data_IF_233781777956
#
_entry.id   IF_233781777956
#
_cell.length_a   1.000
_cell.length_b   1.000
_cell.length_c   1.000
_cell.angle_alpha   90.00
_cell.angle_beta   90.00
_cell.angle_gamma   90.00
#
_symmetry.space_group_name_H-M   'P 1'
#
loop_
_entity.id
_entity.type
_entity.pdbx_description
1 polymer ?
#
# COMPACT_ATOMS: atom_id res chain seq x y z
N UNK A 1 14.44 -31.04 6.78
CA UNK A 1 12.78 -31.04 6.98
C UNK A 1 12.08 -29.47 6.84
N UNK A 2 10.98 -29.61 6.43
CA UNK A 2 10.18 -28.24 5.51
C UNK A 2 9.66 -28.03 7.12
N UNK A 3 10.25 -26.68 7.48
CA UNK A 3 9.84 -25.73 9.00
C UNK A 3 8.43 -25.64 8.55
N UNK A 4 7.89 -25.86 9.13
CA UNK A 4 6.23 -25.48 9.18
C UNK A 4 6.24 -23.74 9.69
N UNK A 5 6.24 -22.78 8.76
CA UNK A 5 6.64 -21.28 9.43
C UNK A 5 4.64 -20.99 9.67
N UNK A 6 4.68 -20.69 11.22
CA UNK A 6 3.27 -20.72 11.53
C UNK A 6 3.71 -18.87 11.57
N UNK A 7 2.77 -18.27 11.25
CA UNK A 7 2.17 -16.95 11.08
C UNK A 7 1.07 -16.24 12.15
N UNK A 8 1.88 -15.88 12.59
CA UNK A 8 0.71 -14.95 13.55
C UNK A 8 0.46 -13.60 13.23
N UNK A 9 -0.88 -13.11 12.49
CA UNK A 9 -0.70 -11.68 11.32
C UNK A 9 -1.55 -10.74 12.69
N UNK A 10 -1.05 -9.81 12.79
CA UNK A 10 -2.25 -8.76 13.62
C UNK A 10 -2.32 -7.27 12.77
N UNK A 11 -3.32 -7.56 12.00
CA UNK A 11 -3.56 -6.47 10.84
C UNK A 11 -3.97 -5.56 11.96
N UNK A 12 -3.81 -4.53 11.77
CA UNK A 12 -4.06 -3.23 12.32
C UNK A 12 -4.16 -1.42 11.51
N UNK A 13 -4.97 -1.01 11.98
CA UNK A 13 -5.19 0.60 11.26
C UNK A 13 -4.51 1.58 11.94
N UNK A 14 -3.36 2.40 11.12
CA UNK A 14 -2.60 2.82 11.81
C UNK A 14 -2.99 4.25 12.55
N UNK A 15 -3.91 4.68 11.72
CA UNK A 15 -4.59 5.83 12.13
C UNK A 15 -5.39 5.46 13.58
N UNK A 16 -5.68 4.57 13.82
CA UNK A 16 -6.15 4.62 14.89
C UNK A 16 -5.47 3.91 16.09
N UNK A 17 -4.40 3.22 15.76
CA UNK A 17 -3.44 2.87 16.71
C UNK A 17 -2.83 3.04 17.92
N UNK A 18 -1.71 4.33 17.79
CA UNK A 18 -1.38 4.72 18.69
C UNK A 18 -0.37 6.48 17.85
N UNK A 19 -1.23 7.58 18.76
CA UNK A 19 -0.59 8.62 18.02
C UNK A 19 0.41 9.20 19.30
N UNK A 20 1.83 9.59 18.48
CA UNK A 20 3.02 9.65 18.93
C UNK A 20 3.47 11.07 19.35
N UNK A 21 2.81 11.84 18.80
CA UNK A 21 3.10 13.79 18.80
C UNK A 21 1.85 14.63 18.83
N UNK A 22 0.40 13.89 19.25
CA UNK A 22 -0.30 14.23 19.29
C UNK A 22 -1.36 15.05 18.39
N UNK A 23 -0.96 14.61 17.21
CA UNK A 23 -1.30 15.17 15.82
C UNK A 23 -3.12 14.83 15.62
N UNK A 24 -3.01 14.13 16.47
CA UNK A 24 -4.94 13.24 16.93
C UNK A 24 -5.07 11.84 15.59
N UNK A 25 -3.81 11.38 15.04
CA UNK A 25 -3.65 10.44 14.33
C UNK A 25 -2.92 9.25 14.46
N UNK A 26 -2.92 8.37 14.19
CA UNK A 26 -2.03 7.06 14.78
C UNK A 26 -1.04 6.90 13.31
N UNK A 27 0.24 7.29 14.22
CA UNK A 27 1.93 7.32 13.03
C UNK A 27 2.54 5.96 13.12
N UNK A 28 3.58 6.35 12.04
CA UNK A 28 4.46 5.08 12.00
C UNK A 28 5.55 4.70 13.40
N UNK A 29 5.97 6.30 13.93
CA UNK A 29 6.63 6.30 15.00
C UNK A 29 5.45 5.88 16.31
N UNK A 30 4.44 6.16 16.58
CA UNK A 30 3.84 5.58 17.34
C UNK A 30 3.65 3.72 17.45
N UNK A 31 3.30 3.07 16.09
CA UNK A 31 3.78 2.08 15.94
C UNK A 31 4.87 1.22 16.20
N UNK A 32 6.08 2.19 16.14
CA UNK A 32 7.29 1.99 16.54
C UNK A 32 7.47 1.52 18.23
N UNK A 33 7.01 2.30 18.65
CA UNK A 33 7.20 2.49 19.89
C UNK A 33 6.15 1.65 20.64
N UNK A 34 5.24 0.45 19.79
CA UNK A 34 4.67 -0.47 20.67
C UNK A 34 5.12 -1.93 19.89
N UNK A 35 5.98 -2.00 19.23
CA UNK A 35 6.99 -2.89 19.06
C UNK A 35 6.99 -4.26 20.12
N UNK A 36 7.19 -3.73 21.48
CA UNK A 36 7.32 -4.82 22.56
C UNK A 36 6.20 -5.09 22.74
N UNK A 37 4.83 -4.44 22.47
CA UNK A 37 3.48 -5.21 22.82
C UNK A 37 3.53 -6.23 21.66
N UNK A 38 3.75 -5.81 20.53
CA UNK A 38 3.48 -7.08 19.26
C UNK A 38 4.35 -8.31 20.11
N UNK A 39 5.62 -7.55 20.38
CA UNK A 39 6.60 -9.01 20.42
C UNK A 39 6.16 -9.79 22.06
N UNK A 40 5.33 -9.52 22.55
CA UNK A 40 4.54 -9.74 23.58
C UNK A 40 3.30 -10.59 23.75
N UNK A 41 2.86 -11.02 22.42
CA UNK A 41 2.03 -11.45 21.73
C UNK A 41 2.50 -11.69 20.86
N UNK A 42 3.93 -12.49 20.44
CA UNK A 42 4.12 -13.44 19.80
C UNK A 42 4.02 -13.46 18.31
N UNK A 43 3.48 -12.29 18.07
CA UNK A 43 3.48 -11.55 16.44
C UNK A 43 4.37 -11.57 15.71
N UNK A 44 4.21 -12.25 14.24
CA UNK A 44 5.67 -12.61 13.51
C UNK A 44 5.55 -11.82 12.65
N UNK A 45 3.95 -11.02 11.92
CA UNK A 45 3.79 -10.21 10.47
C UNK A 45 2.96 -9.65 11.34
N UNK A 46 3.13 -8.36 10.94
CA UNK A 46 2.43 -7.05 11.36
C UNK A 46 1.63 -6.71 9.58
N UNK A 47 0.10 -6.55 9.88
CA UNK A 47 -0.12 -5.75 8.59
C UNK A 47 -0.57 -4.47 8.89
N UNK A 48 -0.76 -3.80 7.78
CA UNK A 48 -0.83 -2.10 7.56
C UNK A 48 -1.52 -1.91 6.22
N UNK A 49 -2.85 -1.29 5.95
CA UNK A 49 -3.01 -0.73 5.13
C UNK A 49 -2.15 -0.14 4.04
N UNK A 50 -2.38 0.11 2.71
CA UNK A 50 -1.61 0.97 1.69
C UNK A 50 -0.83 2.42 2.33
N UNK A 51 -0.02 2.89 2.55
CA UNK A 51 0.52 3.78 2.84
C UNK A 51 0.44 4.97 1.87
N UNK A 52 0.43 4.70 0.76
CA UNK A 52 0.10 5.87 -0.11
C UNK A 52 -1.53 6.64 -0.37
N UNK A 53 -2.08 5.44 0.68
CA UNK A 53 -3.27 6.38 1.04
C UNK A 53 -3.46 8.00 2.01
N UNK A 54 -1.85 8.20 2.64
CA UNK A 54 -2.04 9.27 3.40
C UNK A 54 -1.71 10.04 2.48
N UNK A 55 -1.55 10.27 0.77
CA UNK A 55 -1.20 11.52 0.23
C UNK A 55 -2.31 11.72 -1.04
N UNK A 56 -3.49 10.78 -0.57
CA UNK A 56 -4.80 10.78 -1.29
C UNK A 56 -5.25 12.51 -1.20
N UNK A 57 -5.35 12.98 -2.13
CA UNK A 57 -5.83 14.96 -2.52
C UNK A 57 -5.07 15.54 -1.75
N UNK A 58 -4.26 15.30 -1.10
CA UNK A 58 -3.37 16.08 0.00
C UNK A 58 -2.54 16.92 -1.51
N UNK A 59 -2.06 18.14 -0.50
CA UNK A 59 -1.01 19.88 -1.24
C UNK A 59 -0.07 19.99 -0.33
N UNK A 60 -0.40 19.85 0.94
CA UNK A 60 0.71 20.09 2.34
C UNK A 60 1.58 19.08 2.58
N UNK A 61 2.99 18.62 2.09
CA UNK A 61 3.65 17.36 2.63
C UNK A 61 3.93 17.74 4.00
N UNK A 62 3.82 18.77 4.63
CA UNK A 62 4.48 18.76 6.18
C UNK A 62 3.33 18.07 7.03
N UNK A 63 2.01 18.72 6.47
CA UNK A 63 0.83 18.39 6.88
C UNK A 63 0.48 16.60 7.06
N UNK A 64 0.94 15.67 5.89
CA UNK A 64 1.19 14.56 6.06
C UNK A 64 2.20 14.16 7.19
N UNK A 65 3.45 14.37 6.61
CA UNK A 65 4.31 13.77 7.74
C UNK A 65 4.09 14.60 8.91
N UNK A 66 3.33 15.57 9.79
CA UNK A 66 3.30 15.48 10.74
C UNK A 66 1.84 14.42 11.25
N UNK A 67 1.25 14.22 10.73
CA UNK A 67 -0.03 13.19 10.69
C UNK A 67 0.37 11.66 10.49
N UNK A 68 1.36 11.33 9.66
CA UNK A 68 1.85 9.86 9.70
C UNK A 68 3.00 9.75 9.89
N UNK A 69 3.53 10.74 10.05
CA UNK A 69 5.03 10.39 9.86
C UNK A 69 5.94 10.43 8.01
N UNK A 70 7.12 10.78 7.68
CA UNK A 70 7.82 10.49 6.15
C UNK A 70 8.27 9.22 6.10
N UNK A 71 8.24 9.09 4.77
CA UNK A 71 8.75 7.97 4.32
C UNK A 71 10.40 7.43 4.80
N UNK A 72 10.92 8.15 5.37
CA UNK A 72 12.05 7.92 6.78
C UNK A 72 11.46 7.34 8.09
N UNK A 73 10.89 8.08 8.50
CA UNK A 73 10.09 7.08 9.73
C UNK A 73 9.15 6.06 9.42
N UNK A 74 9.01 5.34 8.02
CA UNK A 74 8.44 4.26 7.62
C UNK A 74 9.55 3.52 7.61
N UNK A 75 10.78 3.70 7.06
CA UNK A 75 11.78 2.67 6.90
C UNK A 75 12.51 2.31 8.11
N UNK A 76 12.59 3.40 9.30
CA UNK A 76 12.76 3.47 10.22
C UNK A 76 11.91 2.14 11.31
N UNK A 77 10.70 2.16 11.16
CA UNK A 77 9.63 1.51 11.44
C UNK A 77 10.37 -0.32 10.96
N UNK A 78 9.68 -0.53 9.74
CA UNK A 78 10.76 -0.96 9.35
C UNK A 78 11.75 -1.98 9.59
N UNK A 79 13.06 -1.33 9.79
CA UNK A 79 13.69 -1.96 10.32
C UNK A 79 13.79 -2.24 11.77
N UNK A 80 12.97 -1.53 12.64
CA UNK A 80 12.82 -1.71 14.20
C UNK A 80 12.05 -3.29 14.19
N UNK A 81 11.10 -3.67 13.53
CA UNK A 81 9.98 -4.77 13.14
C UNK A 81 10.97 -5.64 12.97
N UNK A 82 11.95 -5.87 11.86
CA UNK A 82 12.85 -6.58 11.08
C UNK A 82 14.05 -7.36 12.04
N UNK A 83 14.33 -6.25 13.21
CA UNK A 83 15.21 -6.26 14.31
C UNK A 83 14.51 -7.61 15.52
N UNK A 84 13.28 -7.64 15.79
CA UNK A 84 12.73 -7.94 16.51
C UNK A 84 11.46 -9.54 15.70
N UNK A 85 11.98 -10.23 14.21
CA UNK A 85 11.63 -10.75 13.21
C UNK A 85 10.35 -10.93 13.26
N UNK A 86 9.78 -9.48 13.15
CA UNK A 86 8.40 -9.10 12.94
C UNK A 86 8.17 -8.84 11.28
N UNK A 87 7.62 -9.80 10.62
CA UNK A 87 7.51 -8.94 9.09
C UNK A 87 6.12 -7.67 8.59
N UNK A 88 6.70 -7.12 7.84
CA UNK A 88 5.65 -5.86 7.92
C UNK A 88 5.02 -5.96 6.27
N UNK A 89 3.62 -6.68 6.32
CA UNK A 89 2.89 -6.81 4.93
C UNK A 89 2.22 -5.30 5.06
N UNK A 90 2.25 -4.97 3.87
CA UNK A 90 0.99 -4.26 3.43
C UNK A 90 -0.12 -4.71 2.31
N UNK A 91 -1.59 -4.15 3.22
CA UNK A 91 -2.87 -4.32 2.38
C UNK A 91 -3.10 -3.77 1.32
N UNK A 92 -3.35 -4.46 0.26
CA UNK A 92 -3.57 -3.88 -1.38
C UNK A 92 -5.42 -4.21 -1.19
N UNK A 93 -6.08 -3.11 -1.30
CA UNK A 93 -7.10 -3.34 -2.54
C UNK A 93 -6.75 -3.21 -3.93
N UNK A 94 -6.89 -4.27 -4.81
CA UNK A 94 -6.70 -4.50 -6.25
C UNK A 94 -7.82 -3.58 -6.63
N UNK A 95 -8.93 -3.59 -6.37
CA UNK A 95 -9.87 -2.50 -6.92
C UNK A 95 -9.51 -0.67 -6.67
N UNK A 96 -8.42 -0.72 -6.37
CA UNK A 96 -8.24 0.88 -6.00
C UNK A 96 -6.76 0.98 -6.43
N UNK A 97 -5.67 0.10 -7.30
CA UNK A 97 -4.89 0.04 -7.77
C UNK A 97 -4.33 1.03 -8.21
N UNK A 98 -6.14 1.59 -9.01
CA UNK A 98 -5.74 2.74 -9.69
C UNK A 98 -5.10 4.04 -8.83
N UNK A 99 -6.39 3.91 -7.65
CA UNK A 99 -5.99 5.36 -7.09
C UNK A 99 -4.47 5.07 -6.27
N UNK A 100 -3.76 4.03 -5.94
CA UNK A 100 -2.74 4.01 -5.39
C UNK A 100 -1.44 4.57 -6.60
N UNK A 101 -1.80 3.94 -7.52
CA UNK A 101 -0.56 4.68 -8.78
C UNK A 101 -0.52 5.93 -8.54
N UNK A 102 -2.16 6.47 -8.72
CA UNK A 102 -2.39 8.03 -8.64
C UNK A 102 -1.56 8.76 -7.41
N UNK A 103 -1.86 8.32 -6.04
CA UNK A 103 -0.98 8.99 -4.94
C UNK A 103 0.17 8.60 -5.21
N UNK A 104 1.07 7.58 -5.44
CA UNK A 104 2.17 7.49 -5.57
C UNK A 104 2.96 8.64 -6.69
N UNK A 105 2.04 9.24 -7.78
CA UNK A 105 2.33 10.33 -8.51
C UNK A 105 2.14 11.65 -7.70
N UNK A 106 1.32 11.19 -6.67
CA UNK A 106 0.98 12.69 -5.32
C UNK A 106 2.14 12.76 -4.54
N UNK A 107 2.57 12.07 -4.11
CA UNK A 107 3.83 11.84 -2.92
C UNK A 107 5.01 11.88 -3.91
N UNK A 108 5.95 11.38 -4.97
CA UNK A 108 6.30 12.07 -5.73
C UNK A 108 6.11 13.62 -5.93
N UNK A 109 5.53 13.92 -6.69
CA UNK A 109 5.31 15.48 -6.88
C UNK A 109 5.39 16.53 -5.37
N UNK A 110 4.81 16.01 -4.74
CA UNK A 110 4.76 16.38 -3.13
C UNK A 110 6.20 16.38 -2.61
N UNK A 111 7.49 15.10 -2.32
CA UNK A 111 8.43 15.28 -1.97
C UNK A 111 9.05 16.13 -3.33
N UNK A 112 8.91 16.46 -4.69
CA UNK A 112 9.70 17.45 -5.90
C UNK A 112 9.10 18.63 -5.32
N UNK A 113 7.87 19.26 -5.10
CA UNK A 113 7.77 19.98 -4.87
C UNK A 113 8.80 20.97 -3.49
N UNK A 114 8.65 20.28 -2.38
CA UNK A 114 9.56 20.37 -1.48
C UNK A 114 11.10 20.49 -1.60
N UNK A 115 11.88 20.08 -2.67
CA UNK A 115 13.19 19.99 -2.87
C UNK A 115 13.36 21.43 -3.88
N UNK A 116 12.47 21.59 -4.94
CA UNK A 116 12.97 22.87 -6.12
C UNK A 116 12.36 24.02 -5.37
N UNK A 117 13.12 25.29 -5.73
CA UNK A 117 12.54 26.65 -5.68
C UNK A 117 11.32 26.83 -6.07
N UNK A 118 10.41 27.52 -5.31
CA UNK A 118 9.15 27.64 -5.55
C UNK A 118 8.23 28.06 -7.19
N UNK A 119 8.63 27.27 -7.85
CA UNK A 119 7.48 27.62 -9.10
C UNK A 119 6.03 26.67 -9.15
N UNK A 120 5.05 27.32 -8.59
CA UNK A 120 4.05 26.76 -8.19
C UNK A 120 3.04 25.91 -10.03
N UNK A 121 3.14 24.90 -10.15
CA UNK A 121 2.03 23.76 -10.73
C UNK A 121 0.93 23.44 -10.18
N UNK A 122 0.00 24.06 -10.74
CA UNK A 122 -1.41 23.13 -9.81
C UNK A 122 -1.89 21.53 -10.12
N UNK A 123 -1.81 20.83 -9.55
CA UNK A 123 -2.46 19.62 -9.41
C UNK A 123 -3.87 19.43 -9.87
N UNK A 124 -4.29 18.85 -10.52
CA UNK A 124 -5.54 18.59 -11.11
C UNK A 124 -6.37 17.90 -10.09
N UNK A 125 -7.60 19.02 -10.21
CA UNK A 125 -8.65 18.30 -8.99
C UNK A 125 -9.61 16.65 -9.93
N UNK A 126 -9.48 15.71 -9.05
CA UNK A 126 -10.14 14.68 -9.90
C UNK A 126 -11.57 15.07 -9.68
N UNK A 127 -12.44 15.27 -10.63
CA UNK A 127 -13.91 15.32 -10.44
C UNK A 127 -14.54 13.76 -9.89
N UNK A 128 -15.52 14.03 -9.08
CA UNK A 128 -16.74 13.25 -8.50
C UNK A 128 -17.16 12.53 -9.40
N UNK A 129 -17.00 11.88 -10.56
CA UNK A 129 -17.83 11.34 -11.19
C UNK A 129 -17.23 9.86 -11.51
N UNK A 130 -18.16 8.93 -10.46
CA UNK A 130 -17.83 7.12 -10.76
C UNK A 130 -19.36 6.64 -10.88
N UNK A 131 -19.21 6.68 -12.29
CA UNK A 131 -20.37 5.28 -11.96
C UNK A 131 -20.31 5.06 -13.56
N UNK A 132 -19.15 4.32 -14.22
CA UNK A 132 -18.84 3.38 -14.99
C UNK A 132 -19.14 1.88 -14.80
N UNK A 133 -19.90 1.17 -15.17
CA UNK A 133 -19.78 -0.06 -15.32
C UNK A 133 -18.65 -0.39 -15.81
N UNK A 134 -17.38 -0.78 -15.15
CA UNK A 134 -16.03 -0.77 -15.41
C UNK A 134 -16.33 -2.48 -16.23
N UNK A 135 -16.62 -2.84 -17.94
CA UNK A 135 -16.44 -3.81 -18.32
C UNK A 135 -14.55 -4.37 -18.61
N UNK A 136 -14.08 -5.36 -17.85
CA UNK A 136 -12.91 -5.88 -17.90
C UNK A 136 -12.87 -5.83 -19.90
N UNK A 137 -11.52 -5.39 -19.94
CA UNK A 137 -11.02 -5.68 -21.46
C UNK A 137 -9.85 -5.74 -21.70
N UNK A 138 -9.19 -5.78 -22.25
CA UNK A 138 -7.70 -6.40 -22.34
C UNK A 138 -6.99 -4.94 -22.26
N UNK A 139 -7.31 -3.72 -22.49
CA UNK A 139 -6.82 -2.21 -22.43
C UNK A 139 -6.80 -2.34 -20.83
N UNK A 140 -8.10 -2.21 -20.32
CA UNK A 140 -8.03 -2.21 -18.56
C UNK A 140 -7.08 -3.14 -17.78
N UNK A 141 -7.37 -4.44 -18.21
CA UNK A 141 -6.03 -4.97 -17.50
C UNK A 141 -4.87 -4.94 -18.30
N UNK A 142 -4.86 -4.46 -19.21
CA UNK A 142 -3.14 -3.80 -19.06
C UNK A 142 -2.70 -2.76 -18.71
N UNK A 143 -4.20 -1.66 -18.38
CA UNK A 143 -3.37 -0.45 -17.51
C UNK A 143 -3.56 -1.21 -15.98
N UNK A 144 -4.20 -2.05 -15.33
CA UNK A 144 -4.37 -2.37 -14.42
C UNK A 144 -3.04 -3.10 -13.93
N UNK A 145 -2.41 -3.81 -14.67
CA UNK A 145 -1.21 -4.44 -14.74
C UNK A 145 -0.07 -3.73 -14.77
N UNK A 146 -0.06 -2.66 -15.31
CA UNK A 146 0.85 -0.98 -15.28
C UNK A 146 0.59 -0.36 -13.98
N UNK A 147 -0.05 -0.10 -13.29
CA UNK A 147 -0.08 0.32 -12.44
C UNK A 147 0.08 -0.48 -11.39
N UNK A 148 -0.59 -1.76 -11.16
CA UNK A 148 -0.26 -2.22 -10.16
C UNK A 148 1.44 -2.65 -10.32
N UNK A 149 2.18 -3.01 -10.71
CA UNK A 149 3.92 -2.96 -11.18
C UNK A 149 4.00 -1.58 -10.36
N UNK A 150 3.77 -0.38 -10.68
CA UNK A 150 4.26 0.72 -10.62
C UNK A 150 4.14 0.63 -8.63
N UNK A 151 3.11 0.53 -8.09
CA UNK A 151 2.61 0.48 -6.71
C UNK A 151 3.48 -0.88 -6.10
N UNK A 152 4.01 -2.17 -6.64
CA UNK A 152 4.94 -3.28 -6.37
C UNK A 152 6.25 -2.84 -6.22
N UNK A 153 6.73 -1.92 -7.51
CA UNK A 153 8.21 -1.79 -6.82
C UNK A 153 8.10 -0.52 -6.07
N UNK A 154 7.12 0.28 -5.48
CA UNK A 154 7.67 1.01 -4.75
C UNK A 154 7.74 0.35 -3.46
N UNK A 155 6.88 -0.89 -3.06
CA UNK A 155 7.07 -1.25 -1.90
C UNK A 155 8.54 -2.49 -1.79
N UNK A 156 8.59 -2.52 -3.02
CA UNK A 156 9.40 -3.12 -3.35
C UNK A 156 11.33 -2.54 -2.46
N UNK A 157 10.81 -1.05 -3.73
CA UNK A 157 12.38 -0.28 -3.08
C UNK A 157 12.67 0.40 -1.67
N UNK A 158 11.18 0.02 -0.93
CA UNK A 158 10.91 -0.18 0.83
C UNK A 158 10.98 -0.89 1.56
N UNK A 159 11.94 -2.23 0.97
CA UNK A 159 12.26 -3.84 1.38
C UNK A 159 10.92 -4.28 1.56
N UNK A 160 9.82 -3.89 1.09
CA UNK A 160 8.38 -4.89 1.93
C UNK A 160 8.33 -6.36 1.04
N UNK A 161 8.70 -7.20 1.30
CA UNK A 161 8.29 -8.18 0.64
C UNK A 161 6.91 -9.71 0.57
N UNK A 162 6.19 -8.69 1.91
CA UNK A 162 4.74 -9.69 2.22
C UNK A 162 3.87 -8.59 1.90
N UNK A 163 2.67 -8.85 1.10
CA UNK A 163 1.70 -8.28 0.41
C UNK A 163 0.20 -9.07 0.96
N UNK A 164 -0.56 -8.39 1.16
CA UNK A 164 -1.97 -8.88 1.15
C UNK A 164 -2.72 -8.19 0.19
N UNK A 165 -3.34 -9.06 -0.74
CA UNK A 165 -4.34 -8.60 -2.09
C UNK A 165 -5.27 -8.72 -1.57
N UNK A 166 -6.50 -7.92 -1.54
CA UNK A 166 -7.82 -8.12 -0.87
C UNK A 166 -8.92 -7.57 -2.78
N UNK A 167 -9.68 -8.03 -2.89
CA UNK A 167 -10.87 -7.64 -3.62
C UNK A 167 -10.31 -7.85 -5.16
N UNK A 168 -9.63 -8.78 -5.37
CA UNK A 168 -9.46 -9.96 -6.56
C UNK A 168 -10.52 -10.19 -7.44
N UNK A 169 -11.70 -10.08 -6.82
CA UNK A 169 -13.08 -10.78 -7.68
C UNK A 169 -12.87 -10.49 -9.06
N UNK A 170 -13.66 -9.53 -9.62
CA UNK A 170 -13.16 -8.53 -10.44
C UNK A 170 -12.06 -9.10 -11.68
N UNK A 171 -10.69 -9.65 -11.27
CA UNK A 171 -10.03 -9.96 -12.38
C UNK A 171 -10.47 -11.35 -12.54
N UNK A 172 -11.47 -11.74 -12.38
CA UNK A 172 -12.45 -13.96 -12.54
C UNK A 172 -13.36 -13.66 -12.78
N UNK A 173 -14.21 -12.29 -12.53
CA UNK A 173 -15.82 -12.46 -12.67
C UNK A 173 -16.11 -12.55 -14.22
N UNK A 174 -14.84 -12.37 -15.24
CA UNK A 174 -15.55 -12.65 -16.64
C UNK A 174 -16.45 -13.52 -17.18
N UNK A 175 -17.68 -13.29 -17.12
CA UNK A 175 -18.90 -14.62 -17.47
C UNK A 175 -18.19 -14.82 -18.53
N UNK A 176 -17.41 -14.76 -19.41
CA UNK A 176 -16.36 -15.14 -20.51
C UNK A 176 -15.56 -16.81 -20.26
N UNK A 177 -15.11 -16.23 -19.03
CA UNK A 177 -14.03 -17.61 -18.61
C UNK A 177 -14.64 -18.57 -17.74
N UNK A 178 -14.30 -19.63 -18.94
CA UNK A 178 -14.96 -21.02 -18.01
C UNK A 178 -13.99 -21.32 -16.57
N UNK A 179 -14.86 -22.21 -15.79
CA UNK A 179 -14.93 -21.97 -14.04
C UNK A 179 -13.58 -22.27 -13.89
N UNK A 180 -12.86 -23.15 -14.85
CA UNK A 180 -11.48 -23.98 -14.49
C UNK A 180 -10.59 -23.08 -14.81
N UNK A 181 -11.04 -21.73 -15.81
CA UNK A 181 -9.20 -20.97 -16.62
C UNK A 181 -9.28 -20.40 -15.55
N UNK A 182 -10.31 -19.57 -14.81
CA UNK A 182 -10.55 -18.55 -13.76
C UNK A 182 -9.27 -18.06 -12.91
N UNK A 183 -8.93 -19.09 -11.96
CA UNK A 183 -7.10 -19.10 -11.13
C UNK A 183 -6.04 -19.27 -12.21
N UNK A 184 -6.12 -19.81 -13.32
CA UNK A 184 -4.82 -19.54 -14.09
C UNK A 184 -5.25 -17.87 -15.26
N UNK A 185 -5.88 -17.62 -15.15
CA UNK A 185 -6.00 -16.37 -15.48
C UNK A 185 -5.37 -15.48 -14.46
N UNK A 186 -5.82 -15.37 -13.60
CA UNK A 186 -5.16 -14.62 -11.86
C UNK A 186 -3.88 -14.99 -11.86
N UNK A 187 -3.59 -16.09 -12.12
CA UNK A 187 -1.41 -16.84 -11.82
C UNK A 187 -1.33 -16.35 -13.14
N UNK A 188 -1.17 -15.95 -14.12
CA UNK A 188 -0.84 -15.40 -15.34
C UNK A 188 -0.76 -13.91 -15.23
N UNK A 189 -1.55 -13.08 -14.51
CA UNK A 189 -2.06 -11.84 -14.28
C UNK A 189 -0.47 -11.16 -13.06
N UNK A 190 -0.34 -12.50 -12.21
CA UNK A 190 0.15 -11.89 -11.14
C UNK A 190 1.94 -12.84 -11.93
N UNK A 191 1.67 -13.22 -12.63
CA UNK A 191 3.23 -13.52 -13.30
C UNK A 191 3.98 -12.51 -13.90
N UNK A 192 2.89 -11.58 -14.88
CA UNK A 192 3.41 -10.30 -15.30
C UNK A 192 3.78 -9.40 -14.20
N UNK A 193 3.22 -8.87 -13.37
CA UNK A 193 3.27 -8.34 -12.48
C UNK A 193 4.88 -8.30 -11.51
N UNK A 194 4.78 -9.88 -11.68
CA UNK A 194 6.24 -10.62 -10.70
C UNK A 194 7.61 -10.21 -11.41
N UNK A 195 7.60 -9.91 -13.04
CA UNK A 195 8.43 -9.52 -14.24
C UNK A 195 8.92 -8.29 -13.97
#
# INVERSE_FOLDING_TARGET
MIQNKRIFLYDLKLETFYDSNDSGYGDFNGLKQKIDYLTFLDVNCVAIEDILKHYENKFELEKVNFNYGSIEDFKELKKALDLKNIDLAITLNLTKIKQSATNLNNYENLYRKANLEKTQELTILDTYIKNENKYLNLNTIASFVEEFKKVINFYNNLNIQTLILEDFDFLIEDKKLNKQNRFQFLVDIFKIVKK
#
